data_IF_239654535465
#
_entry.id   IF_239654535465
#
_cell.length_a   1.000
_cell.length_b   1.000
_cell.length_c   1.000
_cell.angle_alpha   90.00
_cell.angle_beta   90.00
_cell.angle_gamma   90.00
#
_symmetry.space_group_name_H-M   'P 1'
#
loop_
_entity.id
_entity.type
_entity.pdbx_description
1 polymer ?
#
# COMPACT_ATOMS: atom_id res chain seq x y z
N UNK A 1 46.22 34.68 32.28
CA UNK A 1 46.37 33.98 31.24
C UNK A 1 46.08 32.44 31.33
N UNK A 2 44.50 32.17 32.03
CA UNK A 2 44.61 30.80 32.01
C UNK A 2 43.70 30.22 30.77
N UNK A 3 44.62 29.40 29.70
CA UNK A 3 43.78 28.74 28.86
C UNK A 3 42.21 27.81 29.24
N UNK A 4 41.42 28.23 29.18
CA UNK A 4 40.27 27.34 29.23
C UNK A 4 40.14 26.40 28.27
N UNK A 5 40.42 25.03 28.52
CA UNK A 5 40.92 23.98 28.35
C UNK A 5 39.33 23.65 28.04
N UNK A 6 38.46 23.67 26.72
CA UNK A 6 37.57 23.51 25.80
C UNK A 6 37.12 21.92 26.06
N UNK A 7 36.80 20.79 26.96
CA UNK A 7 36.33 19.92 27.14
C UNK A 7 36.34 19.14 26.07
N UNK A 8 36.69 18.04 25.23
CA UNK A 8 35.54 18.13 23.94
C UNK A 8 34.45 17.25 24.13
N UNK A 9 33.39 18.02 23.40
CA UNK A 9 32.26 17.67 23.47
C UNK A 9 31.87 16.18 23.02
N UNK A 10 30.97 15.27 23.78
CA UNK A 10 31.09 13.99 23.25
C UNK A 10 30.81 13.96 22.02
N UNK A 11 31.48 12.93 20.76
CA UNK A 11 31.01 12.81 19.79
C UNK A 11 29.43 11.67 19.77
N UNK A 12 28.61 12.68 19.56
CA UNK A 12 27.02 12.26 19.16
C UNK A 12 27.41 10.10 19.09
N UNK A 13 26.54 9.78 19.69
CA UNK A 13 26.07 8.05 19.65
C UNK A 13 25.89 8.13 18.22
N UNK A 14 26.15 6.85 17.08
CA UNK A 14 25.60 6.93 16.07
C UNK A 14 24.12 6.63 16.31
N UNK A 15 23.29 6.66 15.14
CA UNK A 15 21.80 6.69 15.40
C UNK A 15 21.46 4.57 15.38
N UNK A 16 20.26 4.61 16.10
CA UNK A 16 20.07 3.18 16.16
C UNK A 16 18.73 2.92 15.49
N UNK A 17 18.56 2.41 14.59
CA UNK A 17 17.32 1.58 13.37
C UNK A 17 17.00 0.45 14.15
N UNK A 18 15.39 0.25 14.68
CA UNK A 18 15.12 -0.65 15.14
C UNK A 18 13.58 -1.12 14.48
N UNK A 19 13.71 -2.49 14.07
CA UNK A 19 12.85 -2.85 13.06
C UNK A 19 11.28 -3.44 14.02
N UNK A 20 10.46 -2.76 13.86
CA UNK A 20 9.12 -2.92 14.67
C UNK A 20 8.12 -3.84 13.95
N UNK A 21 8.24 -3.80 12.57
CA UNK A 21 7.02 -4.56 11.36
C UNK A 21 7.84 -4.26 10.27
N UNK A 22 6.99 -4.93 9.06
CA UNK A 22 7.49 -5.53 7.80
C UNK A 22 8.75 -5.97 7.82
N UNK A 23 8.67 -7.11 8.72
CA UNK A 23 9.66 -7.88 8.23
C UNK A 23 9.47 -9.12 8.49
N UNK A 24 9.91 -10.00 7.43
CA UNK A 24 9.33 -11.57 7.15
C UNK A 24 7.73 -11.34 6.97
N UNK A 25 6.89 -9.77 6.18
CA UNK A 25 5.67 -10.34 5.92
C UNK A 25 5.81 -8.56 5.40
N UNK A 26 4.86 -8.74 4.25
CA UNK A 26 4.40 -7.28 3.71
C UNK A 26 3.56 -6.18 3.80
N UNK A 27 3.46 -6.34 5.27
CA UNK A 27 2.43 -5.30 5.93
C UNK A 27 2.66 -5.26 7.42
N UNK A 28 2.53 -3.78 8.07
CA UNK A 28 2.55 -4.03 9.25
C UNK A 28 3.96 -2.75 9.24
N UNK A 29 4.53 -2.11 8.13
CA UNK A 29 5.46 -1.33 8.16
C UNK A 29 5.53 -0.52 9.50
N UNK A 30 6.71 -0.44 10.15
CA UNK A 30 7.15 -0.12 11.34
C UNK A 30 8.43 -0.05 11.65
N UNK A 31 9.49 1.40 11.79
CA UNK A 31 10.72 1.37 12.05
C UNK A 31 11.06 2.59 12.66
N UNK A 32 11.80 2.78 13.51
CA UNK A 32 12.41 3.59 14.39
C UNK A 32 13.60 3.45 14.94
N UNK A 33 13.40 4.88 14.44
CA UNK A 33 15.37 5.96 14.42
C UNK A 33 15.28 6.42 15.61
N UNK A 34 16.41 5.92 16.83
CA UNK A 34 16.42 6.91 17.78
C UNK A 34 17.87 7.45 17.54
N UNK A 35 18.17 9.03 17.97
CA UNK A 35 19.30 9.05 18.59
C UNK A 35 19.57 9.50 19.74
N UNK A 36 20.32 10.57 20.49
CA UNK A 36 20.71 11.09 21.85
C UNK A 36 19.45 11.92 21.74
N UNK A 37 18.55 12.56 20.74
CA UNK A 37 18.16 13.72 20.87
C UNK A 37 16.55 13.88 20.34
N UNK A 38 16.24 12.53 19.56
CA UNK A 38 15.31 12.36 18.57
C UNK A 38 15.06 10.92 18.39
N UNK A 39 13.14 10.36 18.28
CA UNK A 39 13.06 9.08 17.85
C UNK A 39 11.76 9.47 17.45
N UNK A 40 12.71 8.97 15.74
CA UNK A 40 11.13 9.13 15.22
C UNK A 40 10.49 7.47 14.73
N UNK A 41 9.37 7.46 14.04
CA UNK A 41 8.56 5.83 13.34
C UNK A 41 8.96 6.89 12.26
N UNK A 42 9.57 5.38 11.19
CA UNK A 42 9.06 5.76 9.56
C UNK A 42 7.89 4.62 9.34
N UNK A 43 7.02 4.99 8.79
CA UNK A 43 5.61 4.37 8.62
C UNK A 43 5.06 3.72 10.17
N UNK A 44 3.93 3.60 9.89
CA UNK A 44 3.03 3.35 11.55
C UNK A 44 1.65 2.52 10.68
N UNK A 45 2.39 1.37 10.22
CA UNK A 45 0.64 0.24 9.85
C UNK A 45 0.42 -0.67 10.33
N UNK A 46 -1.06 -1.16 10.18
CA UNK A 46 -1.39 -2.25 10.29
C UNK A 46 -0.77 -3.47 9.94
N UNK A 47 -0.85 -4.58 10.46
CA UNK A 47 -0.18 -6.13 10.01
C UNK A 47 -1.95 -6.70 9.70
N UNK A 48 -1.72 -7.49 8.57
CA UNK A 48 -2.63 -7.41 7.38
C UNK A 48 -2.69 -8.80 7.30
N UNK A 49 -3.62 -9.89 6.61
CA UNK A 49 -3.66 -11.71 6.36
C UNK A 49 -3.37 -12.28 7.42
N UNK A 50 -2.67 -13.50 7.89
CA UNK A 50 -2.78 -14.29 8.67
C UNK A 50 -3.49 -13.44 9.79
N UNK A 51 -4.00 -14.75 10.44
CA UNK A 51 -4.30 -14.62 12.15
C UNK A 51 -3.42 -13.70 13.34
N UNK A 52 -2.63 -14.60 12.73
CA UNK A 52 -1.39 -13.99 13.71
C UNK A 52 -0.42 -13.22 13.72
N UNK A 53 -0.64 -12.55 12.34
CA UNK A 53 -0.07 -10.84 11.85
C UNK A 53 -0.74 -10.33 12.79
N UNK A 54 -2.43 -10.90 12.24
CA UNK A 54 -3.51 -9.52 12.56
C UNK A 54 -3.31 -9.33 14.43
N UNK A 55 -2.86 -10.48 15.07
CA UNK A 55 -2.95 -10.37 16.37
C UNK A 55 -1.99 -9.33 16.88
N UNK A 56 -1.24 -8.67 16.08
CA UNK A 56 0.33 -7.93 16.68
C UNK A 56 -0.12 -6.70 16.56
N UNK A 57 -1.15 -6.76 15.97
CA UNK A 57 -1.69 -5.31 16.29
C UNK A 57 -2.22 -5.05 17.23
N UNK A 58 -2.54 -5.66 18.45
CA UNK A 58 -2.58 -5.49 19.79
C UNK A 58 -1.92 -5.46 20.68
N UNK A 59 -1.14 -5.97 20.39
CA UNK A 59 0.06 -6.43 21.39
C UNK A 59 0.80 -4.28 21.68
N UNK A 60 1.19 -3.91 22.83
CA UNK A 60 1.91 -3.16 22.90
C UNK A 60 3.04 -2.84 22.36
N UNK A 61 3.66 -1.79 21.78
CA UNK A 61 4.96 -1.49 21.15
C UNK A 61 5.52 -1.52 22.38
N UNK A 62 7.62 -2.26 21.71
CA UNK A 62 8.16 -2.05 22.83
C UNK A 62 9.10 -0.81 23.29
N UNK A 63 7.89 0.40 23.54
CA UNK A 63 8.25 1.90 23.54
C UNK A 63 6.96 2.57 24.01
N UNK A 64 7.26 3.39 25.03
CA UNK A 64 6.05 4.17 25.17
C UNK A 64 5.86 5.49 24.04
N UNK A 65 4.49 5.35 22.94
CA UNK A 65 4.42 6.07 21.74
C UNK A 65 4.55 7.86 22.36
N UNK A 66 4.08 7.71 23.54
CA UNK A 66 4.51 9.36 24.07
C UNK A 66 6.02 9.86 23.89
N UNK A 67 7.05 8.79 23.53
CA UNK A 67 8.56 9.22 23.88
C UNK A 67 8.19 9.92 21.97
N UNK A 68 7.52 9.18 21.02
CA UNK A 68 8.33 9.04 19.67
C UNK A 68 7.64 11.20 19.17
N UNK A 69 8.74 11.27 18.81
CA UNK A 69 8.58 12.70 18.67
C UNK A 69 7.78 13.02 16.98
N UNK A 70 7.88 12.19 16.32
CA UNK A 70 7.43 12.28 14.86
C UNK A 70 7.15 11.07 14.64
N UNK A 71 6.24 10.84 13.10
CA UNK A 71 6.35 9.83 12.25
C UNK A 71 6.40 10.19 11.05
N UNK A 72 6.86 9.87 9.82
CA UNK A 72 7.26 10.33 8.51
C UNK A 72 6.61 8.82 8.23
N UNK A 73 5.33 9.46 7.15
CA UNK A 73 4.14 8.23 6.82
C UNK A 73 5.21 8.53 4.92
N UNK A 74 5.72 7.29 4.45
CA UNK A 74 6.22 7.12 2.91
C UNK A 74 4.80 7.10 2.04
N UNK A 75 3.68 6.98 2.42
CA UNK A 75 2.26 6.99 1.91
C UNK A 75 1.40 6.16 2.54
N UNK A 76 0.30 6.37 1.35
CA UNK A 76 -1.30 6.04 2.31
C UNK A 76 -1.36 4.72 2.48
N UNK A 77 -0.67 3.70 2.01
CA UNK A 77 -1.03 2.35 2.46
C UNK A 77 -1.88 1.72 3.37
N UNK A 78 -2.72 0.91 3.95
CA UNK A 78 -3.46 0.74 5.31
C UNK A 78 -2.31 -0.11 6.32
N UNK A 79 -1.35 -0.65 5.23
CA UNK A 79 -0.03 -1.39 5.97
C UNK A 79 1.03 -0.30 6.34
N UNK A 80 0.86 0.70 5.64
CA UNK A 80 2.16 2.14 6.16
C UNK A 80 1.69 3.39 7.09
N UNK A 81 0.12 3.25 7.40
CA UNK A 81 -0.26 4.44 7.78
C UNK A 81 -1.34 3.95 8.63
N UNK A 82 -1.69 2.97 8.75
CA UNK A 82 -3.17 2.40 9.25
C UNK A 82 -3.04 1.97 11.20
N UNK A 83 -1.94 1.61 11.55
CA UNK A 83 -1.77 1.77 12.82
C UNK A 83 -1.60 3.21 13.70
N UNK A 84 -1.74 4.25 12.83
CA UNK A 84 -1.22 5.86 13.45
C UNK A 84 -2.50 5.81 14.48
N UNK A 85 -3.99 5.56 14.18
CA UNK A 85 -5.10 6.28 15.90
C UNK A 85 -4.69 5.27 17.03
N UNK A 86 -4.11 4.40 16.24
CA UNK A 86 -3.75 3.40 17.40
C UNK A 86 -3.06 3.85 18.44
N UNK A 87 -1.21 4.62 17.81
CA UNK A 87 -0.89 5.04 17.78
C UNK A 87 -0.74 6.37 19.00
N UNK A 88 -2.03 7.30 18.24
CA UNK A 88 -2.17 8.45 18.98
C UNK A 88 -3.48 8.34 20.20
N UNK A 89 -4.22 7.06 20.22
CA UNK A 89 -4.98 6.80 21.25
C UNK A 89 -3.85 5.89 22.71
N UNK A 90 -2.97 5.59 22.04
CA UNK A 90 -1.73 4.91 23.08
C UNK A 90 -0.76 5.97 24.12
N UNK A 91 -1.04 7.35 22.91
CA UNK A 91 -0.23 8.33 23.60
C UNK A 91 0.36 9.14 23.10
N UNK A 92 1.12 9.01 22.09
CA UNK A 92 1.20 9.89 20.77
C UNK A 92 1.38 11.30 20.65
N UNK A 93 1.57 11.93 20.35
CA UNK A 93 1.51 13.36 20.12
C UNK A 93 2.11 14.26 19.11
N UNK A 94 2.84 13.55 18.66
CA UNK A 94 3.64 14.13 17.34
C UNK A 94 3.10 14.99 15.74
N UNK A 95 3.82 15.55 15.20
CA UNK A 95 3.24 15.51 14.01
C UNK A 95 3.35 14.18 13.28
N UNK A 96 3.04 14.02 11.48
CA UNK A 96 2.99 12.74 11.15
C UNK A 96 3.16 13.84 9.75
N UNK A 97 4.65 13.61 9.30
CA UNK A 97 5.01 14.43 7.92
C UNK A 97 5.15 13.19 7.09
N UNK A 98 4.26 13.99 5.63
CA UNK A 98 4.10 12.73 4.53
C UNK A 98 3.96 13.66 3.26
N UNK A 99 3.62 13.46 2.06
CA UNK A 99 3.62 14.54 1.09
C UNK A 99 1.98 14.77 1.20
N UNK A 100 1.68 15.86 0.53
CA UNK A 100 0.13 16.65 0.52
C UNK A 100 -0.76 15.30 -0.28
N UNK A 101 -0.56 14.96 -0.95
CA UNK A 101 -1.15 13.74 -1.89
C UNK A 101 -1.71 12.78 -0.47
N UNK A 102 -0.56 12.39 -0.27
CA UNK A 102 0.22 11.09 0.85
C UNK A 102 -1.61 11.61 2.28
N UNK A 103 -0.93 12.34 2.57
CA UNK A 103 -1.90 12.66 4.06
C UNK A 103 -3.56 12.70 3.45
N UNK A 104 -4.13 13.27 2.19
CA UNK A 104 -5.42 13.57 1.80
C UNK A 104 -5.91 12.20 1.52
N UNK A 105 -5.15 11.25 1.03
CA UNK A 105 -5.38 9.50 0.62
C UNK A 105 -5.62 8.74 2.02
N UNK A 106 -4.44 9.44 2.90
CA UNK A 106 -4.54 8.35 4.22
C UNK A 106 -5.99 9.27 5.07
N UNK A 107 -6.43 10.01 4.74
CA UNK A 107 -7.64 10.99 5.78
C UNK A 107 -8.82 9.64 5.23
N UNK A 108 -8.80 8.96 3.94
CA UNK A 108 -9.64 8.15 3.32
C UNK A 108 -9.57 7.00 3.78
N UNK A 109 -8.57 6.32 3.67
CA UNK A 109 -8.51 5.00 4.22
C UNK A 109 -8.08 4.59 5.78
N UNK A 110 -7.86 6.07 6.53
CA UNK A 110 -8.10 5.71 7.93
C UNK A 110 -9.43 5.74 8.63
N UNK A 111 -10.39 6.48 7.84
CA UNK A 111 -11.61 6.92 8.17
C UNK A 111 -12.51 5.47 8.05
N UNK A 112 -12.02 4.82 6.46
CA UNK A 112 -13.02 3.85 6.08
C UNK A 112 -12.19 2.26 6.90
N UNK A 113 -10.98 2.65 7.71
CA UNK A 113 -10.51 1.59 8.52
C UNK A 113 -11.27 1.34 9.85
N UNK A 114 -11.48 2.49 10.38
CA UNK A 114 -12.20 2.93 11.61
C UNK A 114 -13.53 2.66 11.62
N UNK A 115 -14.23 2.81 10.16
CA UNK A 115 -15.64 2.14 9.64
C UNK A 115 -15.76 0.91 10.04
N UNK A 116 -14.54 0.11 9.20
CA UNK A 116 -14.97 -1.23 9.27
C UNK A 116 -14.00 -1.95 10.39
N UNK A 117 -13.62 -1.65 11.46
CA UNK A 117 -13.35 -2.15 11.87
C UNK A 117 -14.55 -2.12 13.61
N UNK A 118 -15.24 -0.92 13.34
CA UNK A 118 -16.67 -0.83 14.19
C UNK A 118 -17.12 -1.79 13.72
N UNK A 119 -17.80 -1.78 12.38
CA UNK A 119 -18.35 -3.11 12.03
C UNK A 119 -18.11 -4.63 12.56
N UNK A 120 -17.06 -4.36 11.73
CA UNK A 120 -16.26 -6.13 13.07
C UNK A 120 -16.55 -6.02 14.61
N UNK A 121 -16.11 -5.50 14.84
CA UNK A 121 -16.46 -5.74 16.88
C UNK A 121 -17.95 -5.76 16.70
N UNK A 122 -19.11 -4.82 16.15
CA UNK A 122 -20.38 -4.97 16.48
C UNK A 122 -21.07 -6.23 16.13
N UNK A 123 -20.26 -6.52 14.85
CA UNK A 123 -21.02 -7.54 14.23
C UNK A 123 -20.67 -9.16 15.03
N UNK A 124 -19.51 -9.18 15.90
CA UNK A 124 -19.21 -9.84 16.91
C UNK A 124 -19.68 -9.91 17.79
N UNK A 125 -19.84 -8.83 18.66
CA UNK A 125 -20.42 -8.76 20.03
C UNK A 125 -22.13 -9.37 19.54
N UNK A 126 -22.41 -9.03 18.28
CA UNK A 126 -23.95 -9.70 18.05
C UNK A 126 -24.52 -10.79 17.56
N UNK A 127 -23.18 -11.66 17.84
CA UNK A 127 -22.75 -13.10 16.99
C UNK A 127 -22.07 -13.73 18.26
N UNK A 128 -21.74 -13.29 18.93
CA UNK A 128 -20.84 -13.65 20.51
C UNK A 128 -19.57 -14.55 19.96
N UNK A 129 -18.95 -14.93 18.98
CA UNK A 129 -17.82 -14.81 18.84
C UNK A 129 -16.45 -14.75 18.81
N UNK A 130 -16.48 -13.32 19.91
CA UNK A 130 -15.20 -12.99 20.15
C UNK A 130 -14.75 -13.40 21.37
N UNK A 131 -13.38 -13.12 21.42
CA UNK A 131 -12.79 -13.44 22.90
C UNK A 131 -12.73 -12.19 24.02
N UNK A 132 -13.22 -10.93 23.47
CA UNK A 132 -13.41 -10.06 23.97
C UNK A 132 -14.97 -10.20 24.71
N UNK A 133 -15.15 -9.60 25.69
CA UNK A 133 -16.77 -9.19 26.11
C UNK A 133 -16.66 -7.80 27.04
N UNK A 134 -16.97 -6.45 26.39
CA UNK A 134 -17.59 -6.66 24.75
C UNK A 134 -16.34 -6.43 23.86
N UNK A 135 -16.46 -7.60 22.50
CA UNK A 135 -15.72 -6.82 21.39
C UNK A 135 -15.38 -5.43 21.06
N UNK A 136 -14.29 -5.04 21.25
CA UNK A 136 -13.66 -3.56 21.22
C UNK A 136 -12.77 -3.40 19.57
N UNK A 137 -13.07 -2.48 18.98
CA UNK A 137 -12.41 -1.94 17.37
C UNK A 137 -11.11 -1.58 18.09
N UNK A 138 -10.25 -1.99 17.14
CA UNK A 138 -8.61 -1.35 17.27
C UNK A 138 -8.45 -0.06 17.62
N UNK A 139 -9.81 0.94 17.24
CA UNK A 139 -9.33 2.62 17.34
C UNK A 139 -10.60 2.54 16.53
N UNK A 140 -11.25 3.71 17.26
CA UNK A 140 -12.70 4.52 16.57
C UNK A 140 -12.26 6.03 15.55
N UNK A 141 -13.34 6.05 15.52
CA UNK A 141 -13.58 7.58 14.34
C UNK A 141 -13.00 8.48 15.07
N UNK A 142 -13.20 8.78 16.18
CA UNK A 142 -12.84 10.09 17.39
C UNK A 142 -10.87 9.59 16.78
N UNK A 143 -10.41 8.56 17.56
CA UNK A 143 -9.03 7.99 17.22
C UNK A 143 -8.66 8.79 16.35
N UNK A 144 -9.52 8.49 14.99
CA UNK A 144 -8.82 9.10 13.41
C UNK A 144 -8.59 10.62 13.44
N UNK A 145 -10.50 10.85 13.90
CA UNK A 145 -10.07 12.37 13.54
C UNK A 145 -8.69 13.60 14.67
N UNK A 146 -8.72 12.91 15.62
CA UNK A 146 -7.68 13.20 16.47
C UNK A 146 -6.14 13.68 15.75
N UNK A 147 -6.18 12.04 14.85
CA UNK A 147 -4.58 11.43 14.26
C UNK A 147 -4.85 12.43 13.34
N UNK A 148 -6.11 12.74 12.28
CA UNK A 148 -5.83 13.89 11.13
C UNK A 148 -5.31 14.82 11.24
N UNK A 149 -5.47 15.60 12.54
CA UNK A 149 -4.83 17.09 13.02
C UNK A 149 -3.60 16.80 13.52
N UNK A 150 -3.01 15.98 13.56
CA UNK A 150 -1.24 15.60 13.39
C UNK A 150 -0.70 15.80 12.36
N UNK A 151 -1.31 15.55 10.80
CA UNK A 151 -0.73 15.76 10.09
C UNK A 151 -0.31 16.32 9.32
N UNK A 152 1.49 16.89 9.15
CA UNK A 152 1.61 18.22 8.76
C UNK A 152 2.15 18.26 7.46
N UNK A 153 1.91 17.74 6.30
CA UNK A 153 2.37 17.55 5.09
C UNK A 153 3.57 18.50 4.82
N UNK A 154 3.93 17.86 3.98
CA UNK A 154 5.79 18.58 3.08
C UNK A 154 5.88 18.18 1.16
N UNK A 155 6.48 19.34 1.40
CA UNK A 155 6.63 19.20 -0.30
C UNK A 155 7.85 18.26 -0.56
N UNK A 156 7.88 17.69 -1.63
CA UNK A 156 9.02 17.18 -2.20
C UNK A 156 10.25 17.44 -2.12
N UNK A 157 11.38 17.24 -2.39
CA UNK A 157 12.80 17.17 -2.63
C UNK A 157 12.54 19.02 -1.77
N UNK A 158 12.12 18.99 -0.55
CA UNK A 158 12.75 20.23 0.52
C UNK A 158 12.82 19.36 1.31
N UNK A 159 14.46 20.33 1.86
CA UNK A 159 14.91 19.31 3.47
C UNK A 159 13.81 20.07 4.65
N UNK A 160 12.77 19.76 5.22
CA UNK A 160 12.49 19.89 6.98
C UNK A 160 13.44 19.42 7.84
N UNK A 161 13.41 20.01 9.16
CA UNK A 161 14.15 19.31 10.79
C UNK A 161 12.88 18.87 11.21
N UNK A 162 12.93 17.91 11.49
CA UNK A 162 11.62 17.31 12.76
C UNK A 162 11.91 17.21 13.54
N UNK A 163 13.09 16.73 14.38
CA UNK A 163 13.56 17.13 15.44
C UNK A 163 14.97 16.98 16.25
N UNK A 164 15.61 17.80 16.92
CA UNK A 164 16.79 16.83 17.20
C UNK A 164 18.14 17.64 16.06
N UNK A 165 18.12 18.41 15.06
CA UNK A 165 18.88 18.37 13.97
C UNK A 165 18.73 17.14 13.13
N UNK A 166 17.64 16.31 13.02
CA UNK A 166 17.52 14.86 12.39
C UNK A 166 16.81 16.15 11.07
N UNK A 167 17.17 16.01 10.09
CA UNK A 167 16.24 16.55 8.42
C UNK A 167 15.92 15.22 7.88
N UNK A 168 14.57 15.72 7.38
CA UNK A 168 14.08 14.60 6.20
C UNK A 168 13.71 15.59 4.97
N UNK A 169 14.34 14.62 3.97
CA UNK A 169 13.42 15.11 2.46
C UNK A 169 12.79 13.90 2.10
N UNK A 170 11.63 13.56 1.09
CA UNK A 170 11.09 13.23 0.97
C UNK A 170 11.24 13.33 -1.13
N UNK A 171 11.36 12.19 -1.27
CA UNK A 171 11.57 12.10 -3.08
C UNK A 171 10.23 11.25 -3.46
N UNK A 172 10.17 11.56 -4.93
CA UNK A 172 8.70 10.83 -5.68
C UNK A 172 8.99 9.57 -5.56
N UNK A 173 8.44 8.56 -5.32
CA UNK A 173 7.94 6.87 -4.75
C UNK A 173 7.59 6.07 -5.99
N UNK A 174 6.56 7.24 -6.97
CA UNK A 174 6.27 6.58 -8.04
C UNK A 174 4.98 5.01 -8.10
N UNK A 175 4.53 4.82 -6.60
CA UNK A 175 3.81 4.00 -6.34
C UNK A 175 2.62 3.94 -6.29
N UNK A 176 2.30 4.91 -5.03
CA UNK A 176 0.47 5.67 -5.65
C UNK A 176 0.87 7.25 -5.44
N UNK A 177 -0.77 7.70 -6.01
CA UNK A 177 -0.18 9.29 -5.75
C UNK A 177 0.15 9.58 -4.55
N UNK A 178 0.98 10.71 -4.31
CA UNK A 178 1.46 11.13 -2.99
C UNK A 178 3.00 10.11 -2.23
N UNK A 179 2.94 8.74 -2.96
CA UNK A 179 4.37 8.12 -2.79
C UNK A 179 5.14 8.63 -2.64
N UNK A 180 6.16 8.23 -1.54
CA UNK A 180 7.78 8.79 -1.37
C UNK A 180 8.55 8.01 -0.60
N UNK A 181 9.78 8.08 -1.42
CA UNK A 181 10.93 7.34 -0.58
C UNK A 181 11.32 8.35 0.49
N UNK A 182 12.10 8.01 1.42
CA UNK A 182 12.54 9.20 2.87
C UNK A 182 14.02 9.33 2.93
N UNK A 183 14.64 10.59 2.75
CA UNK A 183 15.82 10.21 3.31
C UNK A 183 15.71 11.08 4.12
N UNK A 184 16.53 10.82 5.06
CA UNK A 184 17.22 11.38 7.08
C UNK A 184 18.12 11.29 6.80
N UNK A 185 18.78 12.51 7.68
CA UNK A 185 20.01 13.06 7.92
C UNK A 185 19.91 13.20 9.44
N UNK A 186 20.98 12.22 10.35
CA UNK A 186 21.09 12.75 11.21
C UNK A 186 21.75 13.39 12.22
N UNK A 187 21.55 13.61 13.31
CA UNK A 187 22.37 14.30 14.11
C UNK A 187 24.00 14.58 13.78
N UNK A 188 24.56 13.44 13.93
CA UNK A 188 25.59 12.85 13.64
C UNK A 188 26.52 12.58 12.08
N UNK A 189 25.46 13.21 11.48
CA UNK A 189 25.42 13.47 9.97
C UNK A 189 25.21 11.93 9.45
N UNK A 190 25.29 10.70 9.81
CA UNK A 190 24.99 9.67 8.99
C UNK A 190 23.61 9.76 8.50
N UNK A 191 23.09 8.49 7.37
CA UNK A 191 22.07 8.95 6.65
C UNK A 191 21.35 7.53 6.30
N UNK A 192 20.00 7.73 6.14
CA UNK A 192 18.88 6.58 6.32
C UNK A 192 18.05 7.00 5.06
N UNK A 193 18.12 6.04 4.13
CA UNK A 193 16.82 5.93 3.31
C UNK A 193 16.16 5.02 3.23
N UNK A 194 14.72 5.14 3.41
CA UNK A 194 13.55 4.44 3.64
C UNK A 194 12.74 4.42 2.05
N UNK A 195 12.83 2.95 1.43
CA UNK A 195 12.32 3.08 -0.20
C UNK A 195 10.56 3.12 0.07
N UNK A 196 9.91 2.47 1.48
CA UNK A 196 8.48 2.69 1.23
C UNK A 196 8.41 1.21 0.08
N UNK A 197 7.25 1.47 -0.38
CA UNK A 197 6.55 0.64 -1.67
C UNK A 197 7.00 1.39 -2.83
N UNK A 198 8.06 0.92 -3.68
CA UNK A 198 8.77 1.09 -4.81
C UNK A 198 7.77 1.11 -5.75
N UNK A 199 7.77 2.30 -6.61
CA UNK A 199 7.30 2.66 -7.74
C UNK A 199 7.50 1.59 -9.00
N UNK A 200 6.96 1.42 -10.04
CA UNK A 200 7.36 1.05 -11.32
C UNK A 200 7.71 1.71 -12.21
N UNK A 201 9.33 1.82 -13.02
CA UNK A 201 9.24 2.83 -14.14
C UNK A 201 8.57 2.78 -15.10
N UNK A 202 7.01 1.91 -15.71
CA UNK A 202 6.27 1.90 -16.59
C UNK A 202 4.75 2.31 -15.78
N UNK A 203 4.99 2.54 -14.62
CA UNK A 203 3.61 2.80 -14.26
C UNK A 203 2.59 3.71 -15.30
N UNK A 204 1.39 2.82 -15.47
CA UNK A 204 0.76 3.78 -16.42
C UNK A 204 0.33 5.39 -16.13
N UNK A 205 0.19 5.59 -14.83
CA UNK A 205 -0.39 6.65 -14.47
C UNK A 205 0.83 7.80 -14.18
N UNK A 206 1.26 6.98 -13.32
CA UNK A 206 2.35 7.74 -12.66
C UNK A 206 4.03 7.91 -13.06
N UNK A 207 4.63 9.08 -12.72
CA UNK A 207 5.97 9.17 -13.04
C UNK A 207 6.75 7.90 -12.39
N UNK A 208 8.06 7.72 -13.25
CA UNK A 208 8.92 6.78 -12.34
C UNK A 208 9.98 6.99 -10.73
N UNK A 209 9.74 6.42 -9.87
CA UNK A 209 10.59 6.72 -8.92
C UNK A 209 11.56 7.53 -9.15
N UNK A 210 12.03 8.97 -8.33
CA UNK A 210 12.80 9.82 -8.71
C UNK A 210 14.48 8.60 -8.08
N UNK A 211 15.68 9.05 -8.87
CA UNK A 211 16.80 7.97 -8.95
C UNK A 211 17.28 8.06 -7.02
N UNK A 212 17.85 7.10 -6.49
CA UNK A 212 18.38 6.48 -5.19
C UNK A 212 19.63 7.13 -5.66
N UNK A 213 20.06 8.35 -4.71
CA UNK A 213 21.22 9.04 -4.87
C UNK A 213 22.65 9.13 -3.99
N UNK A 214 21.53 7.44 -2.70
CA UNK A 214 23.06 7.38 -2.40
C UNK A 214 22.15 7.71 -0.70
N UNK A 215 22.83 6.74 0.62
CA UNK A 215 22.89 6.53 1.66
C UNK A 215 24.00 5.86 2.80
N UNK A 216 24.09 5.95 3.59
CA UNK A 216 24.63 5.05 4.73
C UNK A 216 24.25 3.73 5.03
N UNK A 217 23.04 3.91 5.33
CA UNK A 217 21.90 2.55 5.38
C UNK A 217 20.84 3.03 4.69
N UNK A 218 20.11 1.67 3.86
CA UNK A 218 19.11 1.63 3.18
C UNK A 218 18.04 0.87 3.39
N UNK A 219 16.70 0.87 3.29
CA UNK A 219 15.27 0.11 4.05
C UNK A 219 15.11 -0.50 2.31
N UNK A 220 15.15 -1.13 1.89
CA UNK A 220 14.42 -1.52 0.95
C UNK A 220 13.56 -2.42 0.43
N UNK A 221 11.95 -2.27 0.34
CA UNK A 221 10.82 -3.21 0.17
C UNK A 221 11.65 -4.14 -0.90
N UNK A 222 10.78 -5.78 -0.85
CA UNK A 222 11.24 -6.80 -1.41
C UNK A 222 10.08 -7.40 -1.99
N UNK A 223 8.84 -6.59 -2.25
CA UNK A 223 7.14 -7.76 -1.99
C UNK A 223 7.73 -8.81 -3.16
N UNK A 224 8.25 -7.83 -3.82
CA UNK A 224 8.24 -8.55 -6.10
C UNK A 224 9.53 -9.30 -5.95
N UNK A 225 10.73 -9.32 -5.04
CA UNK A 225 12.40 -9.29 -4.86
C UNK A 225 12.50 -10.84 -5.30
N UNK A 226 11.47 -11.52 -5.51
CA UNK A 226 11.63 -13.04 -6.00
C UNK A 226 11.04 -13.91 -7.72
N UNK A 227 10.51 -12.09 -8.10
CA UNK A 227 9.80 -12.42 -8.93
C UNK A 227 9.98 -11.30 -10.57
N UNK A 228 9.62 -11.57 -11.75
CA UNK A 228 9.28 -10.52 -12.84
C UNK A 228 8.45 -10.43 -13.31
N UNK A 229 8.01 -8.78 -13.88
CA UNK A 229 6.56 -8.78 -14.06
C UNK A 229 6.61 -8.50 -15.91
N UNK A 230 5.66 -10.00 -16.63
CA UNK A 230 5.29 -9.60 -17.78
C UNK A 230 4.21 -9.29 -17.91
N UNK A 231 4.58 -7.79 -18.28
CA UNK A 231 3.59 -6.59 -18.61
C UNK A 231 2.79 -7.29 -20.10
N UNK A 232 3.50 -7.57 -20.98
CA UNK A 232 2.38 -7.74 -22.57
C UNK A 232 1.81 -8.85 -22.40
N UNK A 233 1.98 -9.85 -21.83
CA UNK A 233 1.74 -10.97 -21.33
C UNK A 233 -0.05 -10.65 -20.70
N UNK A 234 0.41 -10.30 -19.31
CA UNK A 234 -0.78 -9.63 -18.27
C UNK A 234 -1.76 -8.53 -18.90
N UNK A 235 -1.06 -8.00 -20.03
CA UNK A 235 -2.40 -7.32 -20.36
C UNK A 235 -2.98 -7.99 -21.11
N UNK A 236 -2.10 -8.84 -21.87
CA UNK A 236 -3.22 -9.84 -23.14
C UNK A 236 -4.25 -10.79 -22.52
N UNK A 237 -3.66 -11.45 -21.17
CA UNK A 237 -4.15 -12.28 -20.36
C UNK A 237 -5.71 -11.82 -19.57
N UNK A 238 -5.51 -10.07 -19.36
CA UNK A 238 -6.76 -9.37 -18.64
C UNK A 238 -7.45 -8.81 -19.74
N UNK A 239 -7.18 -8.34 -20.85
CA UNK A 239 -8.13 -8.51 -22.58
C UNK A 239 -8.78 -9.69 -22.77
N UNK A 240 -8.13 -10.68 -22.55
CA UNK A 240 -8.68 -11.95 -23.04
C UNK A 240 -9.65 -12.30 -22.41
N UNK A 241 -9.38 -11.72 -20.65
CA UNK A 241 -10.19 -12.54 -19.66
C UNK A 241 -11.80 -11.90 -19.67
N UNK A 242 -11.64 -10.44 -19.78
CA UNK A 242 -12.83 -9.47 -20.32
C UNK A 242 -13.49 -10.28 -21.07
N UNK A 243 -12.93 -10.63 -22.54
CA UNK A 243 -13.92 -10.45 -23.86
C UNK A 243 -14.50 -12.00 -23.80
N UNK A 244 -13.90 -13.03 -23.12
CA UNK A 244 -14.18 -14.21 -23.25
C UNK A 244 -15.29 -14.36 -22.51
N UNK A 245 -14.91 -13.64 -21.08
CA UNK A 245 -16.62 -13.70 -19.77
C UNK A 245 -17.54 -12.76 -20.76
N UNK A 246 -17.23 -11.93 -21.35
CA UNK A 246 -18.13 -10.56 -22.15
C UNK A 246 -18.95 -11.81 -23.23
N UNK A 247 -18.11 -12.29 -24.17
CA UNK A 247 -18.97 -13.19 -25.18
C UNK A 247 -19.59 -13.94 -25.19
N UNK A 248 -19.07 -15.11 -22.96
CA UNK A 248 -20.35 -16.10 -22.66
C UNK A 248 -21.27 -16.05 -22.05
N UNK A 249 -21.78 -14.10 -22.13
CA UNK A 249 -22.78 -13.51 -20.74
C UNK A 249 -22.63 -13.68 -19.42
N UNK A 250 -21.57 -13.63 -18.92
CA UNK A 250 -21.19 -13.39 -18.12
C UNK A 250 -20.10 -12.08 -17.45
N UNK A 251 -20.36 -12.05 -15.69
CA UNK A 251 -19.82 -10.66 -15.15
C UNK A 251 -18.48 -10.74 -15.02
N UNK A 252 -17.32 -10.08 -15.13
CA UNK A 252 -15.69 -10.12 -14.65
C UNK A 252 -16.03 -9.37 -13.32
N UNK A 253 -15.07 -9.82 -12.23
CA UNK A 253 -15.39 -9.14 -11.06
C UNK A 253 -13.76 -8.84 -10.78
N UNK A 254 -13.67 -7.78 -10.72
CA UNK A 254 -11.63 -7.02 -10.32
C UNK A 254 -12.22 -6.76 -9.17
N UNK A 255 -11.54 -7.53 -7.89
CA UNK A 255 -10.77 -7.13 -6.88
C UNK A 255 -9.82 -6.15 -6.77
N UNK A 256 -10.40 -5.26 -6.65
CA UNK A 256 -9.24 -4.23 -6.91
C UNK A 256 -8.92 -3.13 -5.32
N UNK A 257 -7.64 -2.58 -5.03
CA UNK A 257 -7.66 -1.51 -3.84
C UNK A 257 -7.93 -0.36 -4.23
N UNK A 258 -8.89 0.03 -3.10
CA UNK A 258 -9.55 1.82 -3.92
C UNK A 258 -8.57 2.88 -4.26
N UNK A 259 -7.35 2.60 -3.55
CA UNK A 259 -5.97 3.74 -3.82
C UNK A 259 -5.25 3.06 -5.20
N UNK A 260 -5.16 4.13 -6.13
CA UNK A 260 -4.23 3.23 -7.31
C UNK A 260 -4.71 2.61 -7.96
N UNK A 261 -4.88 1.22 -7.43
CA UNK A 261 -5.41 0.16 -8.48
C UNK A 261 -6.49 -0.04 -9.41
N UNK A 262 -7.33 0.62 -8.92
CA UNK A 262 -8.82 0.91 -9.49
C UNK A 262 -8.68 1.91 -9.95
N UNK A 263 -7.92 2.83 -10.19
CA UNK A 263 -7.38 3.63 -11.46
C UNK A 263 -6.67 3.88 -12.76
N UNK A 264 -5.62 2.32 -12.34
CA UNK A 264 -4.70 1.69 -13.01
C UNK A 264 -5.80 0.91 -13.53
N UNK A 265 -7.08 0.00 -13.32
CA UNK A 265 -7.38 -0.66 -14.09
C UNK A 265 -8.87 0.03 -14.80
N UNK A 266 -9.23 0.89 -14.16
CA UNK A 266 -9.93 1.86 -14.95
C UNK A 266 -9.19 1.95 -16.12
N UNK A 267 -8.10 3.09 -16.42
CA UNK A 267 -7.04 3.27 -17.60
C UNK A 267 -6.73 2.12 -18.01
N UNK A 268 -6.74 0.86 -18.10
CA UNK A 268 -6.46 -0.01 -18.76
C UNK A 268 -7.81 -0.64 -19.61
N UNK A 269 -8.99 -0.52 -18.98
CA UNK A 269 -10.18 -0.65 -19.36
C UNK A 269 -10.90 0.43 -20.65
N UNK A 270 -10.23 1.75 -20.48
CA UNK A 270 -10.33 2.72 -20.91
C UNK A 270 -9.48 2.59 -22.40
N UNK A 271 -8.37 1.81 -22.42
CA UNK A 271 -7.64 1.82 -23.40
C UNK A 271 -7.65 0.64 -24.14
N UNK A 272 -8.39 -0.74 -23.35
CA UNK A 272 -8.90 -1.69 -24.05
C UNK A 272 -10.37 -1.02 -24.84
N UNK A 273 -10.64 -0.08 -24.62
CA UNK A 273 -12.36 0.09 -25.65
C UNK A 273 -11.32 1.13 -26.90
N UNK A 274 -10.60 1.75 -26.64
CA UNK A 274 -9.80 2.89 -27.42
C UNK A 274 -9.85 1.99 -28.82
N UNK A 275 -8.58 0.66 -28.19
CA UNK A 275 -8.62 -0.15 -29.66
C UNK A 275 -9.32 -1.44 -29.85
N UNK A 276 -10.65 -1.20 -29.23
CA UNK A 276 -12.08 -2.02 -29.66
C UNK A 276 -11.60 -3.42 -29.42
N UNK A 277 -10.77 -3.56 -28.45
CA UNK A 277 -10.77 -4.87 -27.34
C UNK A 277 -12.10 -5.37 -26.21
N UNK A 278 -12.44 -3.89 -25.91
CA UNK A 278 -13.61 -4.39 -25.13
C UNK A 278 -14.75 -3.72 -25.78
N UNK A 279 -15.89 -4.60 -25.74
CA UNK A 279 -17.37 -3.88 -26.62
C UNK A 279 -17.47 -2.91 -26.01
N UNK A 280 -18.03 -1.75 -27.10
CA UNK A 280 -18.38 -0.25 -26.83
C UNK A 280 -20.10 -0.32 -26.15
N UNK A 281 -20.04 -1.42 -25.94
CA UNK A 281 -21.72 -1.48 -24.95
C UNK A 281 -21.65 -2.42 -23.43
N UNK A 282 -20.53 -2.91 -23.32
CA UNK A 282 -20.18 -3.40 -22.05
C UNK A 282 -20.18 -1.96 -20.68
N UNK A 283 -21.50 -2.69 -19.90
CA UNK A 283 -20.46 -1.28 -19.15
C UNK A 283 -19.86 -1.36 -18.13
N UNK A 284 -19.39 -0.65 -17.45
CA UNK A 284 -18.24 -0.98 -16.21
C UNK A 284 -18.95 -0.07 -15.28
N UNK A 285 -18.49 -0.86 -13.86
CA UNK A 285 -19.32 -0.43 -12.95
C UNK A 285 -17.73 -0.06 -11.81
N UNK A 286 -17.69 0.61 -10.93
CA UNK A 286 -17.25 0.44 -10.05
C UNK A 286 -17.88 1.13 -8.57
N UNK A 287 -18.02 0.18 -7.34
CA UNK A 287 -18.72 -0.04 -6.66
C UNK A 287 -17.74 -0.28 -5.38
N UNK A 288 -17.66 0.75 -4.73
CA UNK A 288 -16.68 0.91 -3.42
C UNK A 288 -16.83 2.46 -2.55
N UNK A 289 -17.17 2.96 -2.00
CA UNK A 289 -17.12 4.65 -1.49
C UNK A 289 -16.02 4.82 -1.33
N UNK A 290 -14.80 4.17 -1.24
CA UNK A 290 -13.52 4.51 -0.97
C UNK A 290 -13.06 4.70 -1.93
N UNK A 291 -13.31 3.69 -2.97
CA UNK A 291 -12.65 3.59 -4.63
C UNK A 291 -12.85 4.66 -5.24
N UNK A 292 -14.71 5.49 -4.90
CA UNK A 292 -15.02 6.72 -5.55
C UNK A 292 -14.39 7.24 -5.10
N UNK A 293 -14.06 8.08 -3.62
CA UNK A 293 -13.28 9.01 -2.95
C UNK A 293 -11.93 8.83 -3.30
N UNK A 294 -11.07 7.84 -3.97
CA UNK A 294 -9.92 7.77 -4.12
C UNK A 294 -9.69 8.58 -5.78
N UNK A 295 -10.40 7.89 -6.56
CA UNK A 295 -10.99 8.78 -7.97
C UNK A 295 -11.15 9.95 -8.21
N UNK A 296 -11.47 10.27 -7.16
CA UNK A 296 -11.79 11.79 -6.95
C UNK A 296 -10.30 12.80 -6.84
N UNK A 297 -9.94 12.29 -6.01
CA UNK A 297 -8.03 12.89 -5.60
C UNK A 297 -7.60 12.50 -6.56
N UNK A 298 -7.92 11.68 -7.67
CA UNK A 298 -6.64 11.33 -9.05
C UNK A 298 -7.20 12.01 -9.83
N UNK A 299 -8.70 12.37 -10.15
CA UNK A 299 -9.11 13.85 -11.01
C UNK A 299 -8.30 14.88 -10.20
N UNK A 300 -8.57 15.27 -9.43
CA UNK A 300 -7.86 16.96 -9.28
C UNK A 300 -6.93 16.74 -9.52
N UNK A 301 -5.65 15.47 -9.06
CA UNK A 301 -4.30 15.64 -9.71
C UNK A 301 -4.44 15.71 -11.20
N UNK A 302 -5.16 14.95 -12.02
CA UNK A 302 -5.24 15.35 -13.38
C UNK A 302 -5.03 16.57 -13.81
N UNK A 303 -6.55 17.18 -12.93
CA UNK A 303 -7.22 18.68 -13.19
C UNK A 303 -5.98 19.66 -12.58
N UNK A 304 -5.10 19.40 -11.73
CA UNK A 304 -4.22 20.21 -11.29
C UNK A 304 -2.44 19.94 -11.86
N UNK A 305 -2.79 19.63 -13.05
CA UNK A 305 -1.38 19.19 -14.09
C UNK A 305 -0.10 18.24 -12.78
N UNK A 306 -0.90 17.65 -11.73
CA UNK A 306 0.16 17.43 -10.93
C UNK A 306 1.58 16.55 -11.95
N UNK A 307 2.69 16.92 -11.25
CA UNK A 307 4.03 16.96 -11.43
C UNK A 307 4.31 15.03 -11.35
N UNK A 308 3.81 14.76 -10.52
CA UNK A 308 3.68 13.14 -10.30
C UNK A 308 3.06 12.07 -11.77
N UNK A 309 2.13 12.70 -11.96
CA UNK A 309 1.37 12.33 -12.95
C UNK A 309 2.32 12.30 -14.75
N UNK A 310 2.34 11.05 -15.41
CA UNK A 310 2.87 11.06 -16.93
C UNK A 310 2.89 12.46 -17.51
N UNK A 311 3.09 13.02 -18.57
CA UNK A 311 2.91 14.02 -19.53
C UNK A 311 2.01 13.10 -20.28
N UNK A 312 1.89 12.10 -20.91
CA UNK A 312 1.32 10.94 -21.85
C UNK A 312 -0.68 11.15 -21.41
N UNK A 313 -0.33 11.32 -20.21
CA UNK A 313 -1.91 10.81 -19.40
C UNK A 313 -2.58 12.30 -19.57
N UNK A 314 -1.53 13.54 -18.92
CA UNK A 314 -2.44 14.55 -18.84
C UNK A 314 -2.88 15.37 -20.48
N UNK A 315 -2.64 14.95 -21.52
CA UNK A 315 -3.28 15.40 -22.87
C UNK A 315 -4.26 14.68 -23.38
N UNK A 316 -4.84 13.42 -21.94
CA UNK A 316 -6.39 13.23 -22.69
C UNK A 316 -7.59 13.21 -22.16
N UNK A 317 -7.25 14.98 -22.21
CA UNK A 317 -9.11 15.50 -21.34
C UNK A 317 -9.75 14.81 -20.18
N UNK A 318 -9.00 14.08 -19.91
CA UNK A 318 -9.96 13.81 -18.41
C UNK A 318 -10.29 12.11 -18.53
N UNK A 319 -10.34 11.89 -19.90
CA UNK A 319 -11.48 10.33 -20.17
C UNK A 319 -9.88 9.13 -19.97
N UNK A 320 -9.34 9.56 -19.48
CA UNK A 320 -7.97 8.42 -18.96
C UNK A 320 -8.27 7.55 -17.99
N UNK A 321 -9.40 7.92 -17.69
CA UNK A 321 -10.00 7.19 -16.10
C UNK A 321 -11.71 6.59 -16.39
N UNK A 322 -11.95 6.98 -17.56
CA UNK A 322 -13.45 7.13 -18.08
C UNK A 322 -13.65 5.90 -19.05
N UNK A 323 -13.68 4.50 -18.33
CA UNK A 323 -14.04 4.11 -19.76
C UNK A 323 -15.67 3.35 -20.46
N UNK A 324 -16.01 4.72 -20.79
CA UNK A 324 -17.49 4.78 -21.00
C UNK A 324 -18.12 3.45 -22.07
N UNK A 325 -19.58 2.99 -22.00
CA UNK A 325 -20.69 3.57 -20.80
C UNK A 325 -19.53 3.05 -19.11
N UNK A 326 -19.92 3.71 -18.39
CA UNK A 326 -19.07 3.79 -17.20
C UNK A 326 -19.99 4.52 -16.16
N UNK A 327 -19.79 4.08 -14.90
CA UNK A 327 -21.01 4.15 -14.10
C UNK A 327 -20.28 3.83 -12.44
N UNK A 328 -20.80 4.96 -11.90
CA UNK A 328 -20.15 5.30 -9.93
C UNK A 328 -21.59 4.87 -9.08
N UNK A 329 -20.76 3.59 -8.32
CA UNK A 329 -21.93 3.24 -8.08
C UNK A 329 -21.89 3.42 -6.00
N UNK A 330 -22.59 4.83 -5.91
CA UNK A 330 -22.46 5.73 -4.71
C UNK A 330 -23.44 5.00 -3.33
N UNK A 331 -24.76 4.28 -3.83
CA UNK A 331 -25.87 3.56 -2.57
C UNK A 331 -25.88 2.18 -2.64
N UNK A 332 -26.23 1.66 -1.59
CA UNK A 332 -26.29 0.53 -1.17
C UNK A 332 -27.49 -0.06 -2.52
N UNK A 333 -28.70 0.73 -2.59
CA UNK A 333 -29.39 0.33 -3.25
C UNK A 333 -29.19 0.21 -4.73
N UNK A 334 -28.14 1.02 -5.26
CA UNK A 334 -27.65 0.73 -6.58
C UNK A 334 -26.85 -0.41 -6.95
N UNK A 335 -25.83 -0.89 -5.44
CA UNK A 335 -25.20 -2.39 -5.44
C UNK A 335 -25.86 -3.02 -5.52
N UNK A 336 -27.15 -2.92 -4.88
CA UNK A 336 -28.14 -4.32 -4.71
C UNK A 336 -28.70 -4.37 -5.74
N UNK A 337 -29.14 -3.21 -6.79
CA UNK A 337 -29.62 -3.53 -8.25
C UNK A 337 -28.60 -4.08 -9.21
N UNK A 338 -27.74 -3.65 -9.18
CA UNK A 338 -26.58 -4.43 -9.91
C UNK A 338 -26.52 -6.06 -9.76
N UNK A 339 -26.78 -6.70 -8.57
CA UNK A 339 -26.90 -7.91 -7.46
C UNK A 339 -28.56 -8.17 -9.01
N UNK A 340 -28.92 -7.83 -9.57
CA UNK A 340 -30.34 -7.84 -9.87
C UNK A 340 -29.84 -8.14 -11.64
N UNK A 341 -29.12 -7.30 -12.05
CA UNK A 341 -28.82 -7.28 -13.37
C UNK A 341 -28.39 -8.85 -14.25
N UNK A 342 -29.14 -8.84 -15.29
CA UNK A 342 -28.28 -10.27 -15.96
C UNK A 342 -27.74 -9.56 -17.18
N UNK A 343 -27.21 -8.18 -17.23
CA UNK A 343 -26.57 -7.88 -18.17
C UNK A 343 -24.99 -8.30 -18.26
N UNK A 344 -23.98 -8.40 -18.96
CA UNK A 344 -22.70 -8.53 -19.02
C UNK A 344 -22.18 -7.52 -18.73
N UNK A 345 -21.25 -7.30 -17.24
CA UNK A 345 -20.15 -6.30 -17.12
C UNK A 345 -19.16 -6.31 -16.67
N UNK A 346 -18.23 -5.42 -16.39
CA UNK A 346 -17.08 -5.33 -15.68
C UNK A 346 -17.11 -4.21 -14.47
N UNK A 347 -16.97 -5.14 -13.63
CA UNK A 347 -17.11 -4.79 -11.92
C UNK A 347 -16.45 -4.48 -11.23
N UNK A 348 -15.73 -3.16 -10.99
CA UNK A 348 -14.00 -3.15 -9.94
C UNK A 348 -14.68 -3.03 -8.56
N UNK A 349 -14.50 -3.78 -7.46
CA UNK A 349 -14.98 -3.39 -5.92
C UNK A 349 -13.86 -3.81 -5.18
N UNK A 350 -14.09 -2.93 -4.20
CA UNK A 350 -12.83 -2.93 -2.56
C UNK A 350 -13.34 -4.00 -1.89
N UNK A 351 -12.32 -4.73 -1.22
CA UNK A 351 -10.83 -4.12 -1.08
C UNK A 351 -10.39 -5.31 -2.28
N UNK A 352 -8.93 -5.08 -2.48
CA UNK A 352 -8.29 -5.56 -3.59
C UNK A 352 -8.12 -7.08 -3.11
N UNK A 353 -7.37 -7.48 -1.81
CA UNK A 353 -7.48 -9.14 -1.43
C UNK A 353 -8.95 -9.77 -1.14
N UNK A 354 -10.31 -8.85 -0.84
CA UNK A 354 -11.20 -9.50 -0.50
C UNK A 354 -11.48 -10.06 0.91
N UNK A 355 -10.58 -8.98 1.43
CA UNK A 355 -10.89 -9.43 3.13
C UNK A 355 -12.05 -9.22 3.54
N UNK A 356 -12.92 -8.20 2.84
CA UNK A 356 -13.99 -7.08 3.70
C UNK A 356 -14.73 -6.28 2.54
N UNK A 357 -15.58 -5.51 2.63
CA UNK A 357 -15.86 -4.35 1.89
C UNK A 357 -17.27 -5.19 0.53
N UNK A 358 -17.86 -4.67 -0.46
CA UNK A 358 -19.07 -4.62 -0.80
C UNK A 358 -18.47 -6.05 -1.98
N UNK A 359 -16.91 -5.79 -2.64
CA UNK A 359 -16.20 -7.07 -3.23
C UNK A 359 -17.00 -8.43 -2.70
N UNK A 360 -16.71 -8.27 -1.70
CA UNK A 360 -17.43 -9.98 -1.02
C UNK A 360 -18.51 -10.05 -1.36
N UNK A 361 -19.33 -9.47 -1.27
CA UNK A 361 -20.94 -9.42 -1.74
C UNK A 361 -21.31 -10.07 -2.98
N UNK A 362 -20.22 -9.51 -3.94
CA UNK A 362 -20.13 -9.45 -4.99
C UNK A 362 -20.16 -11.19 -5.72
N UNK A 363 -18.94 -11.51 -5.05
CA UNK A 363 -18.17 -12.59 -4.91
C UNK A 363 -18.57 -13.74 -4.48
N UNK A 364 -19.88 -13.63 -3.71
CA UNK A 364 -20.47 -14.79 -3.16
C UNK A 364 -21.67 -15.19 -3.78
N UNK A 365 -21.63 -13.80 -4.54
CA UNK A 365 -23.11 -14.59 -5.65
C UNK A 365 -22.77 -14.88 -6.97
N UNK A 366 -21.42 -14.28 -7.48
CA UNK A 366 -20.81 -14.21 -9.17
C UNK A 366 -20.07 -15.70 -9.13
N UNK A 367 -19.32 -16.24 -7.73
CA UNK A 367 -18.49 -17.22 -8.01
C UNK A 367 -18.77 -18.73 -8.08
N UNK A 368 -20.33 -18.76 -7.90
CA UNK A 368 -21.02 -20.21 -7.90
C UNK A 368 -21.46 -20.51 -9.65
N UNK A 369 -21.64 -19.28 -10.34
CA UNK A 369 -21.88 -19.07 -11.89
C UNK A 369 -20.39 -19.57 -12.74
N UNK A 370 -19.95 -20.36 -13.29
CA UNK A 370 -18.94 -20.71 -14.42
C UNK A 370 -18.95 -19.98 -15.42
N UNK A 371 -20.34 -18.86 -16.03
CA UNK A 371 -19.98 -17.82 -16.91
C UNK A 371 -19.31 -16.78 -16.57
N UNK A 372 -18.84 -16.39 -15.27
CA UNK A 372 -18.44 -15.38 -14.64
C UNK A 372 -16.90 -15.45 -14.40
N UNK A 373 -16.06 -14.07 -14.67
CA UNK A 373 -14.49 -14.85 -14.30
C UNK A 373 -14.56 -13.97 -12.49
N UNK A 374 -13.22 -13.88 -12.03
CA UNK A 374 -12.90 -13.03 -11.02
C UNK A 374 -11.47 -12.60 -11.43
N UNK A 375 -11.07 -11.33 -11.57
CA UNK A 375 -9.54 -11.18 -12.54
C UNK A 375 -8.98 -10.56 -10.75
N UNK A 376 -7.62 -11.35 -10.54
CA UNK A 376 -7.02 -10.91 -9.35
C UNK A 376 -6.31 -9.90 -9.88
N UNK A 377 -5.79 -8.64 -9.29
CA UNK A 377 -5.09 -7.71 -10.33
C UNK A 377 -4.23 -7.01 -9.44
N UNK A 378 -2.90 -7.82 -8.65
CA UNK A 378 -2.26 -7.10 -7.35
C UNK A 378 -1.26 -8.47 -6.33
N UNK A 379 -0.96 -8.05 -5.35
CA UNK A 379 -0.34 -8.98 -4.68
C UNK A 379 -1.77 -9.63 -3.80
N UNK A 380 -1.60 -10.71 -3.27
CA UNK A 380 -2.53 -11.24 -2.49
C UNK A 380 -1.96 -12.03 -1.24
N UNK A 381 -2.07 -11.52 0.04
CA UNK A 381 -1.25 -11.73 0.70
C UNK A 381 -2.02 -13.19 1.40
N UNK A 382 -0.90 -14.01 2.29
CA UNK A 382 -1.30 -14.84 2.75
C UNK A 382 -2.84 -14.68 3.92
N UNK A 383 -3.67 -15.93 4.29
CA UNK A 383 -4.68 -15.89 4.64
C UNK A 383 -5.90 -15.11 4.33
N UNK A 384 -6.16 -14.43 2.82
CA UNK A 384 -6.94 -13.53 2.19
C UNK A 384 -7.76 -14.52 1.27
N UNK A 385 -8.84 -14.04 1.15
CA UNK A 385 -9.75 -14.84 0.06
C UNK A 385 -9.26 -14.46 -1.36
N UNK A 386 -8.49 -13.64 -2.25
CA UNK A 386 -7.95 -13.08 -3.35
C UNK A 386 -6.75 -14.21 -3.47
N UNK A 387 -6.04 -14.38 -2.00
CA UNK A 387 -5.20 -15.50 -2.36
C UNK A 387 -5.29 -16.94 -2.39
N UNK A 388 -6.30 -17.33 -1.68
CA UNK A 388 -6.97 -18.71 -1.56
C UNK A 388 -7.47 -18.70 -3.18
N UNK A 389 -8.38 -17.82 -3.81
CA UNK A 389 -8.59 -17.80 -5.50
C UNK A 389 -7.04 -18.00 -6.09
N UNK A 390 -6.41 -17.56 -6.03
CA UNK A 390 -5.17 -17.70 -7.11
C UNK A 390 -4.43 -19.09 -6.97
N UNK A 391 -4.68 -19.68 -5.37
CA UNK A 391 -4.36 -21.04 -5.26
C UNK A 391 -4.94 -22.01 -5.66
N UNK A 392 -6.32 -21.60 -6.30
CA UNK A 392 -7.18 -22.60 -6.84
C UNK A 392 -7.93 -23.26 -5.96
N UNK A 393 -8.18 -22.32 -4.52
CA UNK A 393 -9.66 -22.57 -3.69
C UNK A 393 -10.83 -23.08 -4.35
N UNK A 394 -11.36 -24.69 -4.13
CA UNK A 394 -12.57 -24.62 -4.49
C UNK A 394 -13.93 -24.34 -3.76
N UNK A 395 -13.81 -23.91 -2.62
CA UNK A 395 -14.77 -23.44 -1.78
C UNK A 395 -14.11 -22.52 -0.91
N UNK A 396 -15.09 -20.93 -0.62
CA UNK A 396 -15.02 -19.99 0.28
C UNK A 396 -15.78 -19.96 1.19
N UNK A 397 -15.25 -19.77 2.58
CA UNK A 397 -16.00 -19.43 3.55
C UNK A 397 -16.36 -17.64 3.31
N UNK A 398 -17.41 -17.69 3.13
CA UNK A 398 -18.41 -15.75 3.40
C UNK A 398 -19.53 -15.84 4.42
N UNK A 399 -19.17 -14.45 4.82
CA UNK A 399 -20.79 -14.65 6.23
C UNK A 399 -20.82 -15.98 6.44
N UNK A 400 -20.39 -17.16 7.23
CA UNK A 400 -20.66 -18.12 8.05
C UNK A 400 -21.21 -19.27 7.07
N UNK A 401 -21.15 -19.17 5.99
CA UNK A 401 -21.27 -19.96 4.90
C UNK A 401 -20.30 -20.53 3.58
N UNK A 402 -20.34 -21.90 3.16
CA UNK A 402 -19.25 -21.94 2.32
C UNK A 402 -20.01 -21.84 1.20
N UNK A 403 -19.36 -21.05 -0.15
CA UNK A 403 -19.49 -20.74 -1.28
C UNK A 403 -18.11 -21.64 -2.30
N UNK A 404 -19.38 -22.34 -3.31
CA UNK A 404 -18.24 -23.37 -4.40
C UNK A 404 -17.91 -22.12 -5.30
N UNK A 405 -16.63 -22.13 -5.47
CA UNK A 405 -15.96 -22.01 -7.13
C UNK A 405 -16.11 -22.14 -8.03
N UNK A 406 -16.78 -22.17 -8.82
CA UNK A 406 -17.03 -22.21 -10.54
C UNK A 406 -16.63 -21.31 -11.72
N UNK A 407 -16.67 -19.89 -10.87
CA UNK A 407 -16.32 -19.39 -11.57
C UNK A 407 -14.95 -19.10 -12.10
N UNK A 408 -14.46 -18.63 -13.55
CA UNK A 408 -13.19 -18.75 -14.19
C UNK A 408 -11.94 -17.83 -12.93
N UNK A 409 -11.12 -18.27 -12.48
CA UNK A 409 -10.06 -16.77 -11.58
C UNK A 409 -8.94 -17.28 -12.39
N UNK A 410 -8.56 -15.70 -12.59
CA UNK A 410 -7.89 -15.42 -13.67
C UNK A 410 -6.83 -14.38 -12.81
N UNK A 411 -4.98 -14.63 -12.47
CA UNK A 411 -4.36 -13.82 -11.87
C UNK A 411 -3.59 -12.80 -12.90
N UNK A 412 -3.72 -11.79 -12.82
CA UNK A 412 -2.92 -10.66 -13.04
C UNK A 412 -1.98 -9.56 -12.57
N UNK A 413 -1.03 -10.37 -12.01
CA UNK A 413 0.07 -9.77 -10.91
C UNK A 413 0.90 -8.58 -11.04
N UNK A 414 1.42 -8.12 -12.55
CA UNK A 414 1.84 -7.70 -13.38
C UNK A 414 1.21 -5.78 -13.27
N UNK A 415 0.09 -5.98 -13.07
CA UNK A 415 -0.98 -4.75 -12.48
C UNK A 415 -0.50 -4.12 -11.04
N UNK A 416 0.44 -4.60 -10.67
CA UNK A 416 0.90 -4.36 -9.31
C UNK A 416 1.87 -3.26 -9.39
N UNK A 417 1.83 -2.19 -8.75
CA UNK A 417 2.37 -0.77 -8.44
C UNK A 417 4.15 -1.28 -7.97
N UNK A 418 4.19 -2.14 -7.70
CA UNK A 418 5.60 -2.56 -6.57
C UNK A 418 6.70 -2.57 -7.96
N UNK A 419 7.64 -2.03 -7.92
CA UNK A 419 9.12 -2.77 -8.51
C UNK A 419 9.32 -3.79 -8.27
N UNK A 420 9.61 -4.85 -9.58
CA UNK A 420 10.24 -6.38 -9.34
C UNK A 420 11.66 -6.43 -9.15
N UNK A 421 12.58 -7.28 -9.04
CA UNK A 421 13.33 -7.47 -8.64
C UNK A 421 14.65 -6.80 -9.82
N UNK A 422 14.40 -6.88 -10.98
CA UNK A 422 15.08 -6.40 -11.98
C UNK A 422 14.84 -4.56 -12.38
N UNK A 423 13.88 -4.03 -11.56
CA UNK A 423 13.49 -2.69 -11.79
C UNK A 423 14.02 -2.20 -10.60
N UNK A 424 14.09 -2.83 -9.01
CA UNK A 424 14.89 -2.43 -7.77
C UNK A 424 16.49 -2.69 -8.19
N UNK A 425 16.68 -3.26 -8.96
CA UNK A 425 18.16 -3.52 -8.91
C UNK A 425 18.75 -2.38 -10.40
N UNK A 426 17.84 -2.34 -11.23
CA UNK A 426 18.41 -0.82 -11.56
C UNK A 426 17.99 0.67 -11.28
N UNK A 427 17.02 0.63 -10.44
CA UNK A 427 16.97 1.93 -9.32
C UNK A 427 18.21 1.73 -8.99
N UNK A 428 18.63 0.63 -8.40
CA UNK A 428 19.92 0.70 -7.05
C UNK A 428 21.10 0.86 -7.77
N UNK A 429 21.37 0.73 -9.18
CA UNK A 429 22.45 0.53 -9.96
C UNK A 429 23.57 1.78 -10.03
N UNK A 430 22.89 2.83 -9.79
CA UNK A 430 23.80 4.32 -9.78
C UNK A 430 24.00 4.92 -8.99
N UNK A 431 23.81 4.25 -7.84
CA UNK A 431 23.96 4.80 -6.71
C UNK A 431 25.28 4.60 -6.07
N UNK A 432 26.34 4.91 -5.11
CA UNK A 432 27.26 4.52 -4.16
C UNK A 432 26.61 3.80 -2.84
N UNK A 433 27.18 2.29 -3.22
CA UNK A 433 27.15 0.94 -2.12
C UNK A 433 26.65 1.79 -0.45
N UNK A 434 25.35 1.54 0.32
CA UNK A 434 25.55 2.07 1.65
C UNK A 434 26.02 0.93 2.12
N UNK A 435 26.52 0.84 3.13
CA UNK A 435 27.35 0.24 4.37
C UNK A 435 26.73 -1.66 4.80
N UNK A 436 24.87 -1.15 4.47
CA UNK A 436 24.47 -1.82 4.74
C UNK A 436 22.50 -1.45 3.92
N UNK A 437 22.21 -2.52 3.46
CA UNK A 437 21.14 -2.56 2.81
C UNK A 437 19.89 -3.57 3.03
N UNK A 438 19.25 -3.41 3.99
CA UNK A 438 17.96 -3.87 4.66
C UNK A 438 16.78 -4.01 4.21
N UNK A 439 16.55 -5.26 3.74
CA UNK A 439 15.34 -5.90 3.19
C UNK A 439 14.32 -6.18 3.67
N UNK A 440 13.34 -5.38 3.80
CA UNK A 440 11.89 -4.94 4.56
C UNK A 440 10.60 -5.55 3.51
N UNK A 441 9.48 -5.11 3.92
CA UNK A 441 8.27 -5.42 3.71
C UNK A 441 7.80 -6.77 1.92
N UNK A 442 8.64 -7.61 2.43
CA UNK A 442 8.80 -8.67 1.86
C UNK A 442 8.28 -10.21 2.62
N UNK A 443 8.08 -11.33 1.92
CA UNK A 443 7.98 -12.49 2.23
C UNK A 443 9.29 -12.92 1.96
N UNK A 444 9.69 -13.82 3.42
CA UNK A 444 10.53 -14.67 3.56
C UNK A 444 11.59 -15.15 1.89
N UNK A 445 11.13 -16.01 1.14
CA UNK A 445 11.40 -16.05 -0.04
C UNK A 445 11.64 -14.45 -1.24
N UNK A 446 10.85 -13.70 -0.93
CA UNK A 446 11.16 -12.83 -1.81
C UNK A 446 12.31 -11.73 -1.33
N UNK A 447 12.59 -11.58 0.11
CA UNK A 447 13.76 -10.84 0.66
C UNK A 447 14.80 -11.42 0.53
N UNK A 448 14.79 -12.73 1.01
CA UNK A 448 16.26 -13.74 0.15
C UNK A 448 16.64 -13.43 -0.82
N UNK A 449 15.86 -13.48 -2.33
CA UNK A 449 16.04 -13.81 -3.27
C UNK A 449 16.73 -12.45 -3.56
N UNK A 450 16.18 -11.44 -3.43
CA UNK A 450 16.34 -10.19 -3.55
C UNK A 450 17.62 -9.44 -3.38
N UNK A 451 17.96 -10.24 -1.78
CA UNK A 451 19.14 -9.96 -1.11
C UNK A 451 20.49 -10.67 -1.87
N UNK A 452 20.37 -11.87 -2.30
CA UNK A 452 21.14 -12.64 -3.16
C UNK A 452 21.54 -11.66 -4.37
N UNK A 453 20.43 -11.33 -4.90
CA UNK A 453 20.26 -10.40 -6.10
C UNK A 453 21.10 -9.26 -5.94
N UNK A 454 21.25 -8.70 -4.93
CA UNK A 454 21.84 -7.27 -4.49
C UNK A 454 23.53 -7.80 -4.88
N UNK A 455 23.73 -8.78 -3.91
CA UNK A 455 24.89 -9.54 -3.48
C UNK A 455 25.56 -9.52 -4.70
N UNK A 456 24.99 -10.84 -5.83
CA UNK A 456 25.61 -10.76 -7.26
C UNK A 456 25.77 -9.51 -7.77
N UNK A 457 25.01 -8.90 -7.90
CA UNK A 457 24.74 -8.13 -9.13
C UNK A 457 25.31 -6.71 -8.64
N UNK A 458 25.26 -6.04 -7.62
CA UNK A 458 26.07 -4.88 -6.88
C UNK A 458 27.26 -4.98 -6.33
N UNK A 459 27.15 -6.40 -5.48
CA UNK A 459 28.13 -6.18 -4.61
C UNK A 459 27.88 -5.71 -3.29
N UNK A 460 26.45 -4.88 -3.20
CA UNK A 460 26.31 -4.29 -1.77
C UNK A 460 26.36 -5.56 -0.62
N UNK A 461 26.22 -5.02 0.82
CA UNK A 461 25.55 -5.77 1.60
C UNK A 461 24.37 -6.03 1.79
N UNK A 462 23.78 -6.81 1.88
CA UNK A 462 22.71 -7.16 2.02
C UNK A 462 21.96 -7.69 2.88
N UNK A 463 21.07 -7.64 3.94
CA UNK A 463 20.40 -8.41 5.14
C UNK A 463 19.28 -8.13 5.04
N UNK A 464 19.14 -9.79 5.35
CA UNK A 464 17.18 -9.90 5.68
C UNK A 464 17.17 -9.62 7.40
N UNK A 465 16.61 -8.45 7.82
CA UNK A 465 16.78 -8.14 8.96
C UNK A 465 15.55 -9.06 9.84
N UNK A 466 15.90 -9.49 11.28
CA UNK A 466 14.75 -9.70 11.99
C UNK A 466 13.56 -8.84 12.58
N UNK A 467 12.40 -9.31 13.33
CA UNK A 467 11.57 -8.73 13.74
C UNK A 467 12.28 -8.17 15.50
N UNK A 468 11.90 -6.67 15.56
CA UNK A 468 12.76 -6.40 17.05
C UNK A 468 14.59 -6.28 17.19
N UNK A 469 14.68 -6.70 15.62
CA UNK A 469 16.42 -6.80 15.53
C UNK A 469 17.03 -4.98 15.62
N UNK A 470 17.77 -4.52 15.82
CA UNK A 470 18.76 -3.34 16.15
C UNK A 470 19.49 -3.22 15.62
N UNK A 471 20.10 -2.41 14.91
CA UNK A 471 21.08 -2.12 14.13
C UNK A 471 21.51 -0.61 14.31
N UNK A 472 23.12 -0.18 14.16
CA UNK A 472 23.29 0.96 13.89
C UNK A 472 23.43 1.44 12.96
N UNK A 473 23.12 2.91 12.38
CA UNK A 473 23.09 3.59 11.05
C UNK A 473 24.51 4.20 11.19
N UNK A 474 25.39 3.80 10.15
CA UNK A 474 27.02 4.26 10.30
C UNK A 474 27.24 4.32 8.74
#
# INVERSE_FOLDING_TARGET
MTTDATAPHPQPRPGLLTFLGGVGTVTGSKFLVETDRARVMVDCGLFQGLAELRRRNRRPLPLDPADIDAVVLTHAHLDHCGYLPRLVREGFRGPVLSTPDTARLAELILRDSAHLLREDADHANQHGWSKHRPAEPLYDEEDVEKTLRMFDPVQLDTGVEITGGMVLRLHHGGHILGSAWAHLTLEDGHTLAVSGDLGRPVHPLLRPPEPFTGADVLLMESTYGNRHHEETAAREWFAAAISRTLTRGGTVVIPSFAVDRTEVVLHQLAELRRVGRLSVNAPVYVDSPMALAALQIYREAFARRSAQLRPEVLDDSGSALDPEPFSLIHSLQESLALDRSSVPSVLVSASGMATGGRVVHHLRRLLPDPRNTVVIVGFAADGTRARDLVDGARVLKMYGTYVPVRAEIVNVPAFSAHADAAEIIEWLRHAPPPSATYLVHGEPDGSEALRDRIDRELGWTAVVPRSGERVLVR
#
